data_IF_390973613098
#
_entry.id   IF_390973613098
#
_cell.length_a   1.000
_cell.length_b   1.000
_cell.length_c   1.000
_cell.angle_alpha   90.00
_cell.angle_beta   90.00
_cell.angle_gamma   90.00
#
_symmetry.space_group_name_H-M   'P 1'
#
loop_
_entity.id
_entity.type
_entity.pdbx_description
1 polymer ?
#
# COMPACT_ATOMS: atom_id res chain seq x y z
N UNK A 1 12.95 7.53 56.13
CA UNK A 1 13.66 8.42 55.65
C UNK A 1 14.09 7.52 54.61
N UNK A 2 14.98 6.82 54.13
CA UNK A 2 15.74 6.36 52.74
C UNK A 2 14.27 6.10 51.31
N UNK A 3 13.42 5.60 52.40
CA UNK A 3 12.31 5.10 51.30
C UNK A 3 11.38 6.37 50.49
N UNK A 4 11.29 7.58 51.32
CA UNK A 4 10.47 8.75 51.09
C UNK A 4 11.50 9.36 49.68
N UNK A 5 13.03 9.34 50.53
CA UNK A 5 14.25 10.23 49.40
C UNK A 5 13.82 9.47 48.31
N UNK A 6 13.66 8.13 48.28
CA UNK A 6 13.96 7.51 46.86
C UNK A 6 12.41 7.64 45.54
N UNK A 7 11.42 7.27 46.75
CA UNK A 7 10.08 7.94 46.32
C UNK A 7 10.07 9.30 45.72
N UNK A 8 10.88 10.53 45.98
CA UNK A 8 10.66 12.09 45.82
C UNK A 8 11.58 12.16 44.28
N UNK A 9 12.99 11.11 44.51
CA UNK A 9 14.07 10.89 43.46
C UNK A 9 12.69 10.23 42.09
N UNK A 10 12.42 8.98 42.49
CA UNK A 10 11.68 8.17 41.32
C UNK A 10 10.49 9.33 40.46
N UNK A 11 9.96 10.10 41.71
CA UNK A 11 8.91 10.72 41.00
C UNK A 11 9.75 12.64 39.91
N UNK A 12 10.43 12.44 40.60
CA UNK A 12 11.03 13.72 39.69
C UNK A 12 11.20 13.53 38.27
N UNK A 13 12.62 12.10 38.65
CA UNK A 13 12.84 11.47 37.59
C UNK A 13 11.67 11.26 36.24
N UNK A 14 10.46 10.90 37.15
CA UNK A 14 9.61 10.55 35.81
C UNK A 14 9.00 12.14 35.53
N UNK A 15 9.02 13.08 36.17
CA UNK A 15 8.35 13.91 36.12
C UNK A 15 9.64 15.02 34.86
N UNK A 16 10.48 14.41 34.60
CA UNK A 16 11.35 15.23 33.85
C UNK A 16 11.53 14.33 32.57
N UNK A 17 11.80 13.06 32.67
CA UNK A 17 11.66 12.09 31.47
C UNK A 17 10.56 11.86 30.58
N UNK A 18 9.27 11.95 31.30
CA UNK A 18 7.96 11.58 30.48
C UNK A 18 7.71 13.06 29.98
N UNK A 19 7.84 14.15 30.08
CA UNK A 19 7.83 14.96 29.07
C UNK A 19 8.68 15.43 27.98
N UNK A 20 9.74 15.14 28.47
CA UNK A 20 11.14 14.74 27.65
C UNK A 20 10.78 14.05 26.63
N UNK A 21 10.28 12.82 26.82
CA UNK A 21 10.01 11.80 26.10
C UNK A 21 8.94 12.03 24.88
N UNK A 22 7.80 13.21 25.85
CA UNK A 22 7.02 13.67 24.51
C UNK A 22 7.12 14.86 23.60
N UNK A 23 8.07 15.72 24.35
CA UNK A 23 9.08 16.84 23.36
C UNK A 23 9.93 15.98 22.36
N UNK A 24 10.29 15.20 22.49
CA UNK A 24 11.30 14.50 21.75
C UNK A 24 10.51 13.58 20.60
N UNK A 25 9.13 13.45 20.51
CA UNK A 25 8.27 12.94 20.11
C UNK A 25 8.50 11.56 19.79
N UNK A 26 9.17 10.73 20.48
CA UNK A 26 9.19 9.19 21.30
C UNK A 26 7.60 8.71 20.77
N UNK A 27 6.39 9.46 21.05
CA UNK A 27 4.98 9.05 20.93
C UNK A 27 4.80 9.79 19.91
N UNK A 28 4.63 11.02 19.23
CA UNK A 28 4.57 11.44 18.00
C UNK A 28 5.47 10.88 17.19
N UNK A 29 5.07 9.65 16.62
CA UNK A 29 5.72 8.41 15.70
C UNK A 29 5.54 9.35 14.11
N UNK A 30 6.11 8.76 13.94
CA UNK A 30 6.56 9.96 12.24
C UNK A 30 5.22 9.49 11.51
N UNK A 31 4.97 10.41 10.54
CA UNK A 31 3.63 10.22 10.36
C UNK A 31 3.58 8.83 9.32
N UNK A 32 2.76 8.04 9.84
CA UNK A 32 2.36 7.02 9.28
C UNK A 32 2.04 6.69 7.70
N UNK A 33 3.22 6.64 6.52
CA UNK A 33 3.29 6.80 4.86
C UNK A 33 2.64 5.89 4.79
N UNK A 34 0.97 5.94 4.54
CA UNK A 34 0.29 4.59 3.93
C UNK A 34 0.28 4.92 2.13
N UNK A 35 1.42 3.74 1.82
CA UNK A 35 0.73 4.31 0.03
C UNK A 35 0.43 2.91 -0.50
N UNK A 36 -0.89 3.84 -1.42
CA UNK A 36 -2.24 2.91 -1.98
C UNK A 36 -1.69 3.49 -3.29
N UNK A 37 -1.90 1.75 -4.11
CA UNK A 37 -1.49 1.17 -5.45
C UNK A 37 -2.95 1.61 -5.92
N UNK A 38 -3.51 1.62 -7.34
CA UNK A 38 -4.58 1.25 -8.40
C UNK A 38 -5.16 0.09 -7.83
N UNK A 39 -6.51 0.19 -7.78
CA UNK A 39 -7.85 -0.16 -7.71
C UNK A 39 -7.30 -0.81 -6.08
N UNK A 40 -6.92 -0.30 -5.51
CA UNK A 40 -6.57 -0.70 -3.71
C UNK A 40 -7.68 -0.19 -3.01
N UNK A 41 -7.78 -0.74 -1.71
CA UNK A 41 -8.67 -0.09 -0.92
C UNK A 41 -8.04 -1.16 0.35
N UNK A 42 -7.59 0.37 1.41
CA UNK A 42 -6.92 0.13 2.92
C UNK A 42 -8.00 0.45 3.92
N UNK A 43 -7.69 -0.19 5.14
CA UNK A 43 -8.32 0.28 6.42
C UNK A 43 -6.98 0.92 7.30
N UNK A 44 -7.40 2.19 7.49
CA UNK A 44 -6.39 2.59 8.53
C UNK A 44 -6.98 2.94 9.80
N UNK A 45 -6.70 2.59 10.46
CA UNK A 45 -6.92 2.13 12.23
C UNK A 45 -6.05 3.94 12.26
N UNK A 46 -6.83 4.41 12.77
CA UNK A 46 -5.96 5.85 13.54
C UNK A 46 -6.32 5.90 14.78
N UNK A 47 -5.36 6.17 15.67
CA UNK A 47 -5.77 6.68 17.18
C UNK A 47 -6.03 7.77 17.67
N UNK A 48 -7.55 8.32 18.02
CA UNK A 48 -7.50 9.56 17.88
C UNK A 48 -7.14 10.47 19.25
N UNK A 49 -6.34 10.05 19.82
CA UNK A 49 -5.43 10.52 20.39
C UNK A 49 -4.05 10.98 20.05
N UNK A 50 -3.63 10.52 19.12
CA UNK A 50 -2.64 10.60 18.29
C UNK A 50 -2.78 11.03 16.81
N UNK A 51 -3.33 10.85 16.12
CA UNK A 51 -3.55 11.57 14.66
C UNK A 51 -4.68 12.22 15.20
N UNK A 52 -3.94 13.77 14.67
CA UNK A 52 -4.61 15.21 14.41
C UNK A 52 -5.54 15.07 13.07
N UNK A 53 -4.74 14.85 12.05
CA UNK A 53 -4.70 15.13 10.30
C UNK A 53 -4.30 13.57 10.02
N UNK A 54 -5.27 13.79 8.54
CA UNK A 54 -4.95 12.42 7.66
C UNK A 54 -4.55 13.31 5.99
N UNK A 55 -3.48 13.34 5.98
CA UNK A 55 -2.87 13.84 4.48
C UNK A 55 -3.13 13.02 3.24
N UNK A 56 -3.95 13.02 2.46
CA UNK A 56 -3.96 12.21 1.10
C UNK A 56 -3.12 12.89 -0.05
N UNK A 57 -1.99 12.49 -0.95
CA UNK A 57 -1.61 13.32 -1.95
C UNK A 57 -1.93 12.17 -2.99
N UNK A 58 -1.97 12.34 -4.33
CA UNK A 58 -1.93 11.62 -5.56
C UNK A 58 -0.40 12.10 -6.40
N UNK A 59 0.41 10.76 -6.63
CA UNK A 59 1.32 11.00 -7.42
C UNK A 59 0.96 10.56 -9.11
N UNK A 60 1.14 11.47 -10.33
CA UNK A 60 1.00 11.15 -11.03
C UNK A 60 -0.04 11.45 -11.86
N UNK A 61 -1.17 11.72 -11.29
CA UNK A 61 -2.69 11.70 -11.86
C UNK A 61 -3.64 13.08 -11.92
N UNK A 62 -4.36 12.78 -12.83
CA UNK A 62 -5.32 13.41 -13.25
C UNK A 62 -6.46 13.97 -11.61
N UNK A 63 -7.11 14.83 -11.84
CA UNK A 63 -8.03 14.48 -10.36
C UNK A 63 -9.10 14.60 -10.25
N UNK A 64 -9.73 13.93 -11.73
CA UNK A 64 -10.39 12.99 -11.57
C UNK A 64 -11.04 12.36 -11.33
N UNK A 65 -9.66 10.96 -11.14
CA UNK A 65 -9.83 9.80 -10.99
C UNK A 65 -9.07 9.63 -9.24
N UNK A 66 -9.28 10.79 -8.75
CA UNK A 66 -8.36 11.02 -7.18
C UNK A 66 -8.83 9.75 -5.91
N UNK A 67 -7.93 10.05 -5.44
CA UNK A 67 -7.96 9.24 -4.17
C UNK A 67 -8.89 9.47 -3.60
N UNK A 68 -10.19 8.82 -3.27
CA UNK A 68 -11.26 9.02 -2.39
C UNK A 68 -11.19 8.39 -0.71
N UNK A 69 -11.16 8.92 0.15
CA UNK A 69 -11.10 8.75 1.64
C UNK A 69 -12.75 8.51 2.21
N UNK A 70 -13.00 7.48 2.66
CA UNK A 70 -14.25 7.36 3.22
C UNK A 70 -13.91 7.15 5.15
N UNK A 71 -15.08 7.01 5.50
CA UNK A 71 -15.32 6.84 7.02
C UNK A 71 -15.63 6.00 7.54
N UNK A 72 -15.91 5.01 8.58
CA UNK A 72 -16.02 4.05 8.80
C UNK A 72 -16.27 3.65 10.42
N UNK A 73 -17.49 3.77 11.45
CA UNK A 73 -17.00 3.39 12.43
C UNK A 73 -17.03 2.09 13.33
N UNK A 74 -17.08 0.77 12.57
CA UNK A 74 -15.80 -0.42 12.50
C UNK A 74 -15.80 -0.93 11.05
N UNK A 75 -14.50 -1.51 11.27
CA UNK A 75 -14.32 -2.33 9.98
C UNK A 75 -15.25 -3.03 9.07
N UNK A 76 -15.56 -2.88 8.01
CA UNK A 76 -16.37 -3.39 7.29
C UNK A 76 -16.36 -5.02 6.98
N UNK A 77 -17.03 -5.53 6.65
CA UNK A 77 -16.56 -6.77 6.37
C UNK A 77 -16.19 -6.94 4.79
N UNK A 78 -15.27 -7.95 4.44
CA UNK A 78 -14.66 -8.28 2.99
C UNK A 78 -15.92 -9.14 2.19
N UNK A 79 -16.10 -9.01 0.89
CA UNK A 79 -16.65 -9.63 0.12
C UNK A 79 -17.65 -9.13 -0.80
N UNK A 80 -17.23 -7.71 -1.15
CA UNK A 80 -17.80 -7.53 -2.65
C UNK A 80 -16.21 -7.73 -3.71
N UNK A 81 -16.42 -9.21 -4.76
CA UNK A 81 -15.45 -9.15 -5.38
C UNK A 81 -15.24 -7.80 -6.38
N UNK A 82 -13.90 -7.11 -6.32
CA UNK A 82 -13.92 -6.62 -7.57
C UNK A 82 -12.34 -6.88 -8.50
N UNK A 83 -12.81 -6.58 -9.72
CA UNK A 83 -11.60 -7.06 -10.65
C UNK A 83 -10.89 -5.77 -11.03
N UNK A 84 -9.37 -5.54 -11.42
CA UNK A 84 -9.17 -4.41 -11.76
C UNK A 84 -7.79 -5.02 -12.49
N UNK A 85 -8.05 -4.31 -13.65
CA UNK A 85 -6.66 -4.71 -14.83
C UNK A 85 -6.09 -3.09 -14.97
N UNK A 86 -4.45 -2.84 -14.66
CA UNK A 86 -3.81 -1.66 -14.76
C UNK A 86 -2.57 -2.13 -15.81
N UNK A 87 -2.57 -1.43 -17.14
CA UNK A 87 -1.60 -1.30 -17.94
C UNK A 87 -0.25 -0.20 -17.28
N UNK A 88 1.28 -0.99 -17.22
CA UNK A 88 2.30 -0.26 -17.36
C UNK A 88 3.49 -0.92 -17.81
N UNK A 89 4.09 0.37 -18.52
CA UNK A 89 5.22 0.25 -19.15
C UNK A 89 6.45 0.77 -18.52
N UNK A 90 7.49 -0.21 -17.87
CA UNK A 90 8.09 0.39 -17.16
C UNK A 90 9.55 0.09 -18.20
N UNK A 91 10.57 1.19 -18.53
CA UNK A 91 11.98 1.04 -18.36
C UNK A 91 13.03 0.92 -17.63
N UNK A 92 13.22 -0.20 -17.40
CA UNK A 92 13.92 -0.60 -15.70
C UNK A 92 15.69 -0.27 -16.18
N UNK A 93 16.42 0.46 -15.31
CA UNK A 93 17.71 0.98 -15.77
C UNK A 93 18.76 -0.20 -15.79
N UNK A 94 19.47 0.07 -15.97
CA UNK A 94 20.71 -1.09 -15.66
C UNK A 94 20.81 -1.16 -14.61
N UNK A 95 21.42 -2.39 -14.11
CA UNK A 95 21.66 -2.53 -12.37
C UNK A 95 21.03 -1.86 -11.37
N UNK A 96 19.46 -2.08 -11.71
CA UNK A 96 18.77 -1.11 -10.99
C UNK A 96 17.27 -2.01 -10.77
N UNK A 97 17.10 -1.41 -10.17
CA UNK A 97 14.86 -2.03 -9.85
C UNK A 97 14.17 -1.41 -9.97
N UNK A 98 12.58 -1.44 -10.00
CA UNK A 98 11.26 -0.86 -10.21
C UNK A 98 10.54 -1.15 -9.14
N UNK A 99 9.50 -0.57 -8.21
CA UNK A 99 8.77 -1.08 -7.31
C UNK A 99 7.34 -0.34 -7.54
N UNK A 100 6.31 -1.67 -7.18
CA UNK A 100 5.21 -0.75 -6.82
C UNK A 100 4.34 -1.56 -5.75
N UNK A 101 3.35 -0.43 -5.02
CA UNK A 101 2.82 -1.16 -3.77
C UNK A 101 1.40 -1.21 -4.25
N UNK A 102 1.15 -2.50 -3.28
CA UNK A 102 -0.35 -2.61 -3.58
C UNK A 102 -0.88 -2.82 -1.83
N UNK A 103 -2.13 -2.54 -1.19
CA UNK A 103 -2.51 -3.54 -0.44
C UNK A 103 -3.33 -4.73 -0.92
N UNK A 104 -3.34 -5.78 -0.23
CA UNK A 104 -3.96 -6.66 -0.77
C UNK A 104 -4.82 -7.35 0.47
N UNK A 105 -5.82 -7.80 0.51
CA UNK A 105 -6.90 -8.95 1.33
C UNK A 105 -6.20 -10.31 0.95
N UNK A 106 -6.63 -10.71 1.88
CA UNK A 106 -6.18 -12.36 1.83
C UNK A 106 -7.92 -12.79 1.12
N UNK A 107 -7.38 -13.89 0.41
CA UNK A 107 -8.14 -14.87 -0.46
C UNK A 107 -7.77 -13.61 -1.89
N UNK A 108 -7.57 -12.65 -2.13
CA UNK A 108 -7.33 -12.36 -3.91
C UNK A 108 -6.37 -12.43 -4.20
N UNK A 109 -6.53 -12.69 -6.04
CA UNK A 109 -5.48 -13.31 -6.61
C UNK A 109 -5.16 -12.10 -7.46
N UNK A 110 -3.82 -12.37 -7.53
CA UNK A 110 -2.91 -11.18 -8.97
C UNK A 110 -2.49 -12.31 -9.93
N UNK A 111 -3.01 -11.44 -10.99
CA UNK A 111 -1.99 -12.19 -11.90
C UNK A 111 -1.21 -10.97 -12.86
N UNK A 112 -0.29 -11.82 -13.19
CA UNK A 112 0.89 -10.37 -13.87
C UNK A 112 1.17 -11.56 -15.07
N UNK A 113 0.55 -10.25 -15.94
CA UNK A 113 1.18 -10.85 -17.63
C UNK A 113 2.08 -9.52 -17.86
N UNK A 114 3.26 -9.92 -18.83
CA UNK A 114 4.10 -9.71 -19.13
C UNK A 114 4.91 -9.27 -20.39
N UNK A 115 5.41 -8.60 -20.65
CA UNK A 115 6.11 -8.31 -21.97
C UNK A 115 7.42 -7.84 -21.86
N UNK A 116 8.59 -8.31 -22.17
CA UNK A 116 10.35 -8.08 -21.75
C UNK A 116 10.17 -8.12 -23.03
N UNK A 117 10.84 -6.22 -23.72
CA UNK A 117 11.57 -5.81 -24.84
C UNK A 117 13.03 -5.28 -24.55
N UNK A 118 14.21 -5.99 -25.07
CA UNK A 118 15.54 -5.27 -25.03
C UNK A 118 15.72 -5.21 -26.22
N UNK A 119 16.20 -3.45 -26.03
CA UNK A 119 16.82 -3.33 -27.69
C UNK A 119 17.76 -4.07 -28.09
N UNK A 120 18.47 -5.03 -27.59
CA UNK A 120 19.08 -6.17 -28.64
C UNK A 120 18.34 -7.59 -28.93
N UNK A 121 19.04 -8.55 -29.76
CA UNK A 121 17.95 -9.09 -30.43
C UNK A 121 17.33 -10.37 -29.74
N UNK A 122 18.47 -10.42 -28.48
CA UNK A 122 18.56 -11.26 -27.15
C UNK A 122 17.80 -10.69 -26.00
N UNK A 123 16.60 -11.38 -25.95
CA UNK A 123 15.37 -10.66 -25.11
C UNK A 123 16.51 -11.00 -23.54
N UNK A 124 16.92 -10.15 -23.24
CA UNK A 124 17.84 -10.83 -21.44
C UNK A 124 16.74 -10.94 -20.39
N UNK A 125 17.17 -11.50 -19.59
CA UNK A 125 15.79 -11.75 -18.82
C UNK A 125 16.48 -10.80 -17.47
N UNK A 126 14.80 -10.61 -16.97
CA UNK A 126 14.82 -9.75 -15.50
C UNK A 126 14.58 -10.64 -14.85
N UNK A 127 14.40 -10.05 -13.17
CA UNK A 127 13.61 -10.73 -12.21
C UNK A 127 12.70 -10.03 -11.78
N UNK A 128 11.56 -10.75 -11.26
CA UNK A 128 10.26 -9.65 -11.33
C UNK A 128 9.86 -10.97 -9.90
N UNK A 129 9.83 -9.70 -8.55
CA UNK A 129 9.42 -10.65 -7.84
C UNK A 129 7.69 -9.97 -7.34
N UNK A 130 7.29 -10.65 -6.33
CA UNK A 130 6.36 -10.13 -5.14
C UNK A 130 6.91 -10.28 -3.91
N UNK A 131 6.74 -9.21 -3.12
CA UNK A 131 7.24 -9.21 -1.60
C UNK A 131 6.38 -8.74 -0.61
N UNK A 132 5.96 -9.37 0.46
CA UNK A 132 5.15 -9.40 1.70
C UNK A 132 5.73 -8.47 2.70
N UNK A 133 5.09 -6.84 2.64
CA UNK A 133 5.83 -6.34 3.28
C UNK A 133 7.00 -5.47 3.00
N UNK A 134 7.54 -4.42 3.71
CA UNK A 134 8.51 -3.55 2.91
C UNK A 134 9.74 -4.21 3.73
N UNK A 135 9.82 -4.94 4.76
CA UNK A 135 10.86 -5.75 5.34
C UNK A 135 11.69 -6.85 3.99
N UNK A 136 10.46 -7.52 3.93
CA UNK A 136 10.86 -8.32 2.30
C UNK A 136 11.08 -8.05 1.40
N UNK A 137 10.90 -6.71 0.78
CA UNK A 137 11.12 -5.93 0.13
C UNK A 137 12.53 -6.05 0.09
N UNK A 138 13.12 -4.88 0.86
CA UNK A 138 14.42 -4.82 1.30
C UNK A 138 15.75 -5.34 1.13
N UNK A 139 15.14 -6.72 2.03
CA UNK A 139 15.96 -7.67 1.88
C UNK A 139 16.68 -8.51 0.31
N UNK A 140 15.25 -8.34 -0.53
CA UNK A 140 16.04 -8.66 -1.78
C UNK A 140 16.53 -7.37 -2.22
N UNK A 141 16.01 -6.08 -2.01
CA UNK A 141 16.38 -5.34 -2.81
C UNK A 141 18.24 -5.20 -2.39
N UNK A 142 18.77 -5.52 -0.92
CA UNK A 142 19.92 -5.70 -0.79
C UNK A 142 21.03 -7.01 -1.45
N UNK A 143 19.75 -8.12 -1.22
CA UNK A 143 20.84 -8.97 -1.84
C UNK A 143 19.36 -10.02 -2.52
N UNK A 144 19.41 -9.54 -4.22
CA UNK A 144 18.30 -9.75 -5.31
C UNK A 144 18.58 -11.43 -5.43
N UNK A 145 19.97 -12.21 -4.66
CA UNK A 145 19.97 -13.72 -5.04
C UNK A 145 19.24 -14.38 -4.16
N UNK A 146 18.69 -13.94 -2.76
CA UNK A 146 18.75 -14.80 -1.62
C UNK A 146 16.65 -14.69 -2.72
N UNK A 147 16.62 -15.62 -3.30
CA UNK A 147 15.11 -15.70 -3.56
C UNK A 147 14.68 -16.11 -2.72
N UNK A 148 15.21 -16.61 -1.23
CA UNK A 148 13.89 -16.96 -0.17
C UNK A 148 13.15 -16.03 0.63
N UNK A 149 13.62 -15.03 0.66
CA UNK A 149 13.08 -13.97 1.40
C UNK A 149 11.69 -13.29 0.48
N UNK A 150 11.52 -13.52 -0.62
CA UNK A 150 9.69 -13.14 -1.40
C UNK A 150 9.14 -13.66 -1.43
N UNK A 151 7.63 -13.35 -1.53
CA UNK A 151 6.35 -14.58 -1.29
C UNK A 151 6.43 -15.44 -3.33
N UNK A 152 7.15 -14.44 -4.18
CA UNK A 152 7.48 -15.19 -5.43
C UNK A 152 8.56 -14.69 -5.49
N UNK A 153 9.65 -15.23 -6.61
CA UNK A 153 10.73 -14.61 -7.44
C UNK A 153 10.73 -15.79 -8.33
N UNK A 154 10.59 -15.15 -9.48
CA UNK A 154 10.85 -15.85 -10.98
C UNK A 154 11.70 -14.41 -12.01
N UNK A 155 12.92 -15.59 -13.07
CA UNK A 155 13.45 -15.34 -14.10
C UNK A 155 12.54 -15.06 -15.33
N UNK A 156 11.96 -13.14 -15.80
CA UNK A 156 11.15 -13.47 -16.34
C UNK A 156 11.87 -12.92 -17.84
N UNK A 157 11.70 -13.73 -18.94
CA UNK A 157 12.02 -13.35 -20.54
C UNK A 157 10.72 -13.32 -21.70
N UNK A 158 11.10 -13.14 -22.47
CA UNK A 158 10.31 -12.43 -23.61
C UNK A 158 8.48 -12.13 -22.95
N UNK A 159 7.55 -13.40 -23.43
CA UNK A 159 6.08 -12.85 -22.76
C UNK A 159 5.95 -14.38 -22.03
N UNK A 160 5.18 -13.72 -20.86
CA UNK A 160 4.20 -15.10 -20.04
C UNK A 160 3.42 -14.67 -18.78
N UNK A 161 3.36 -14.94 -18.49
CA UNK A 161 2.02 -14.53 -16.84
C UNK A 161 2.15 -15.41 -15.58
N UNK A 162 2.44 -14.65 -14.26
CA UNK A 162 2.22 -15.14 -13.10
C UNK A 162 1.32 -15.10 -12.44
N UNK A 163 1.05 -16.08 -11.99
CA UNK A 163 -0.44 -15.90 -10.78
C UNK A 163 -0.12 -16.37 -9.64
N UNK A 164 -0.52 -15.69 -8.53
CA UNK A 164 -0.42 -15.45 -7.10
C UNK A 164 -1.69 -15.27 -6.13
N UNK A 165 -1.78 -16.43 -5.42
CA UNK A 165 -3.03 -16.74 -4.36
C UNK A 165 -2.08 -15.23 -3.23
N UNK A 166 -2.93 -14.75 -2.53
CA UNK A 166 -2.69 -13.99 -1.06
C UNK A 166 -3.69 -14.57 0.17
N UNK A 167 -2.49 -15.05 0.67
CA UNK A 167 -2.91 -16.03 2.15
C UNK A 167 -2.98 -15.16 3.44
N UNK A 168 -2.47 -13.96 3.28
CA UNK A 168 -3.01 -12.61 4.58
C UNK A 168 -3.50 -11.67 3.63
N UNK A 169 -4.07 -10.71 4.90
CA UNK A 169 -3.93 -9.28 4.02
C UNK A 169 -2.49 -8.47 4.57
N UNK A 170 -2.25 -8.10 3.69
CA UNK A 170 -0.96 -7.12 3.81
C UNK A 170 -0.66 -5.79 2.68
N UNK A 171 0.51 -5.53 2.93
CA UNK A 171 1.30 -4.70 1.91
C UNK A 171 2.22 -5.51 1.03
N UNK A 172 1.77 -5.40 -0.48
CA UNK A 172 2.72 -6.63 -1.60
C UNK A 172 3.37 -5.58 -2.38
N UNK A 173 4.83 -5.60 -2.31
CA UNK A 173 5.67 -5.36 -3.55
C UNK A 173 5.77 -6.06 -4.28
N UNK A 174 5.15 -5.25 -6.05
CA UNK A 174 5.82 -5.97 -6.63
C UNK A 174 6.82 -5.56 -7.20
N UNK A 175 8.01 -6.05 -7.82
CA UNK A 175 8.98 -5.38 -8.03
C UNK A 175 10.13 -6.27 -9.48
N UNK A 176 10.34 -5.14 -10.30
CA UNK A 176 11.51 -5.85 -11.23
C UNK A 176 12.91 -5.45 -11.12
N UNK A 177 13.59 -6.29 -11.03
CA UNK A 177 14.58 -6.13 -10.64
C UNK A 177 15.77 -6.35 -12.38
N UNK A 178 16.28 -5.47 -12.84
CA UNK A 178 17.18 -5.55 -13.93
C UNK A 178 19.13 -5.87 -13.58
N UNK A 179 19.34 -7.30 -13.62
CA UNK A 179 20.46 -7.32 -12.98
C UNK A 179 21.76 -6.65 -14.82
N UNK A 180 21.11 -6.66 -16.46
CA UNK A 180 22.03 -6.39 -16.76
C UNK A 180 22.56 -5.31 -17.09
N UNK A 181 23.60 -4.91 -17.81
CA UNK A 181 23.94 -3.91 -18.27
C UNK A 181 23.47 -2.72 -18.92
N UNK A 182 22.45 -3.47 -19.18
CA UNK A 182 21.56 -1.90 -20.58
C UNK A 182 20.45 -2.02 -19.83
N UNK A 183 19.62 -1.09 -19.92
CA UNK A 183 17.91 -0.43 -20.23
C UNK A 183 17.25 -2.08 -20.34
N UNK A 184 16.04 -1.89 -19.86
CA UNK A 184 15.50 -3.47 -20.22
C UNK A 184 13.24 -2.92 -19.93
N UNK A 185 12.78 -2.81 -21.28
CA UNK A 185 11.43 -2.33 -20.98
C UNK A 185 10.51 -3.71 -21.09
N UNK A 186 9.74 -3.31 -20.23
CA UNK A 186 9.02 -4.18 -19.52
C UNK A 186 7.29 -3.55 -19.62
N UNK A 187 6.45 -4.25 -20.94
CA UNK A 187 4.93 -3.69 -20.74
C UNK A 187 4.51 -5.23 -19.44
N UNK A 188 3.91 -4.81 -18.60
CA UNK A 188 2.90 -5.43 -18.04
C UNK A 188 2.27 -5.01 -17.16
N UNK A 189 0.50 -5.44 -17.98
CA UNK A 189 -0.53 -5.48 -17.48
C UNK A 189 -0.86 -6.57 -16.34
N UNK A 190 -1.45 -5.58 -14.65
CA UNK A 190 -1.52 -6.54 -13.69
C UNK A 190 -2.76 -6.72 -13.66
N UNK A 191 -4.04 -7.82 -13.51
CA UNK A 191 -4.84 -7.66 -13.52
C UNK A 191 -5.55 -8.40 -11.50
N UNK A 192 -5.81 -8.13 -11.35
CA UNK A 192 -6.57 -8.88 -10.17
C UNK A 192 -7.97 -9.18 -9.97
N UNK A 193 -8.06 -9.67 -8.78
CA UNK A 193 -9.89 -10.10 -8.49
C UNK A 193 -9.16 -10.05 -6.65
N UNK A 194 -9.50 -9.40 -6.06
CA UNK A 194 -9.83 -8.65 -4.85
C UNK A 194 -10.91 -8.68 -4.34
N UNK A 195 -11.23 -9.10 -2.95
CA UNK A 195 -12.39 -9.18 -2.28
C UNK A 195 -12.23 -7.37 -1.59
N UNK A 196 -13.37 -6.86 -1.97
CA UNK A 196 -13.53 -5.33 -1.43
C UNK A 196 -14.03 -5.49 0.07
N UNK A 197 -14.50 -4.57 0.50
CA UNK A 197 -15.44 -4.40 2.00
C UNK A 197 -16.95 -4.29 1.32
N UNK A 198 -17.93 -4.85 2.07
CA UNK A 198 -19.14 -4.65 1.78
C UNK A 198 -20.17 -4.25 1.84
N UNK A 199 -19.52 -2.75 3.08
CA UNK A 199 -19.92 -1.73 3.19
C UNK A 199 -18.97 -0.59 3.31
N UNK A 200 -20.09 0.92 2.67
CA UNK A 200 -19.61 2.23 2.94
C UNK A 200 -20.98 2.87 3.68
N UNK A 201 -20.39 3.56 4.94
CA UNK A 201 -20.86 3.98 5.80
C UNK A 201 -20.38 4.43 7.04
N UNK A 202 -19.61 5.70 7.00
CA UNK A 202 -19.99 6.59 8.49
C UNK A 202 -18.27 6.79 9.33
N UNK A 203 -18.02 7.49 8.73
CA UNK A 203 -16.93 8.02 10.05
C UNK A 203 -15.17 7.26 10.08
N UNK A 204 -13.94 7.61 9.73
CA UNK A 204 -12.58 6.86 9.45
C UNK A 204 -11.98 5.88 9.05
N UNK A 205 -11.26 6.18 8.02
CA UNK A 205 -10.86 5.90 6.48
C UNK A 205 -10.93 4.39 6.03
N UNK A 206 -11.82 4.44 4.84
CA UNK A 206 -11.13 3.32 3.39
C UNK A 206 -10.65 4.49 2.45
N UNK A 207 -9.25 4.13 2.10
CA UNK A 207 -9.14 4.66 1.08
C UNK A 207 -9.80 4.32 -0.45
N UNK A 208 -9.66 4.54 -1.76
CA UNK A 208 -9.92 3.68 -2.77
C UNK A 208 -9.80 4.76 -3.87
N UNK A 209 -9.07 4.11 -4.69
CA UNK A 209 -8.79 4.69 -5.88
C UNK A 209 -9.72 3.43 -6.82
N UNK A 210 -10.91 3.67 -6.92
CA UNK A 210 -11.47 2.94 -8.21
C UNK A 210 -11.32 3.22 -9.60
N UNK A 211 -10.96 2.76 -10.63
CA UNK A 211 -10.64 2.99 -11.92
C UNK A 211 -12.07 2.55 -12.49
N UNK A 212 -12.76 3.64 -12.60
CA UNK A 212 -13.88 3.04 -14.23
C UNK A 212 -15.43 2.35 -13.44
N UNK A 213 -16.01 2.77 -12.16
CA UNK A 213 -16.47 1.77 -11.41
C UNK A 213 -17.64 2.88 -10.47
N UNK A 214 -19.16 3.53 -10.75
CA UNK A 214 -19.56 3.93 -9.99
C UNK A 214 -19.77 3.67 -8.77
N UNK A 215 -19.37 3.71 -7.67
CA UNK A 215 -18.99 3.32 -5.84
C UNK A 215 -19.96 4.17 -5.10
N UNK A 216 -20.68 4.90 -5.73
CA UNK A 216 -22.36 5.50 -5.15
C UNK A 216 -23.22 6.02 -5.81
N UNK A 217 -24.48 5.31 -5.40
CA UNK A 217 -25.77 5.75 -6.28
C UNK A 217 -25.93 7.46 -6.91
N UNK A 218 -26.52 7.56 -7.45
CA UNK A 218 -26.90 8.96 -7.85
C UNK A 218 -26.79 9.76 -6.89
N UNK A 219 -27.56 9.19 -6.20
CA UNK A 219 -27.67 10.42 -5.24
C UNK A 219 -26.77 10.28 -3.65
N UNK A 220 -25.59 9.85 -3.74
CA UNK A 220 -24.39 10.08 -3.27
C UNK A 220 -24.59 8.78 -1.80
N UNK A 221 -25.85 7.95 -1.96
CA UNK A 221 -26.11 7.16 -1.21
C UNK A 221 -25.07 5.89 -1.16
N UNK A 222 -24.65 4.94 -0.31
CA UNK A 222 -24.34 3.54 -0.38
C UNK A 222 -25.01 2.91 -1.01
N UNK A 223 -24.66 2.14 -2.48
CA UNK A 223 -25.75 1.24 -3.26
C UNK A 223 -25.85 0.07 -2.55
N UNK A 224 -25.41 -0.31 -0.98
CA UNK A 224 -25.92 -1.25 -0.12
C UNK A 224 -26.56 -1.19 1.21
N UNK A 225 -26.19 -0.33 1.53
CA UNK A 225 -26.82 0.16 2.59
C UNK A 225 -27.85 1.63 2.52
N UNK A 226 -27.99 2.00 1.56
CA UNK A 226 -28.69 3.93 1.30
C UNK A 226 -28.51 4.91 1.97
N UNK A 227 -27.48 4.60 3.17
CA UNK A 227 -26.71 6.15 3.95
C UNK A 227 -25.90 6.88 2.70
N UNK A 228 -26.23 7.81 2.88
CA UNK A 228 -25.23 8.78 2.57
C UNK A 228 -24.52 9.04 2.88
N UNK A 229 -23.17 8.93 2.01
CA UNK A 229 -21.98 8.86 1.94
C UNK A 229 -21.49 10.36 2.31
N UNK A 230 -20.84 10.74 3.29
CA UNK A 230 -20.11 11.86 3.26
C UNK A 230 -18.48 12.02 2.50
N UNK A 231 -18.30 12.36 1.39
CA UNK A 231 -16.80 12.74 0.57
C UNK A 231 -16.55 13.21 1.74
N UNK A 232 -15.05 13.03 2.49
CA UNK A 232 -14.18 13.72 2.99
C UNK A 232 -13.75 14.60 2.17
N UNK A 233 -13.87 15.67 1.41
CA UNK A 233 -13.09 16.38 0.50
C UNK A 233 -12.26 17.23 0.53
N UNK A 234 -11.60 17.60 1.51
CA UNK A 234 -10.03 17.78 2.48
C UNK A 234 -10.66 18.24 3.86
N UNK A 235 -9.54 17.34 4.74
CA UNK A 235 -8.96 18.25 6.02
C UNK A 235 -7.95 19.09 5.72
N UNK A 236 -7.91 20.20 6.12
CA UNK A 236 -8.08 21.38 5.92
C UNK A 236 -6.46 21.21 6.15
N UNK A 237 -5.07 21.99 5.12
CA UNK A 237 -3.96 22.27 5.61
C UNK A 237 -4.22 23.95 5.74
N UNK A 238 -3.35 23.93 7.57
CA UNK A 238 -3.13 25.49 7.63
C UNK A 238 -4.11 25.46 9.20
#
# INVERSE_FOLDING_TARGET
MAAAVLCFVTLLAFCFLAPAALMLGYYHGSPELVVIGSGCSRLVETNSFFAQDIKARTEGGSPENGLVLYGMPVAPPLGVPAAWSEARRAVVPANSHMEWVYFLNRGSEIEVAYSVRSETESSRPICMIIARGKESFLQWAENPSANETTLSWHLVHGNGTIKQTINLSSEYFIALGNFNNQDVTVNYPVSRATELPKCFCGIFSLVTEVSSGRVAEEDGSCPLCRRKLKKVRRIFSV
#
